data_IF_629674286044
#
_entry.id   IF_629674286044
#
_cell.length_a   1.000
_cell.length_b   1.000
_cell.length_c   1.000
_cell.angle_alpha   90.00
_cell.angle_beta   90.00
_cell.angle_gamma   90.00
#
_symmetry.space_group_name_H-M   'P 1'
#
loop_
_entity.id
_entity.type
_entity.pdbx_description
1 polymer ?
#
# COMPACT_ATOMS: atom_id res chain seq x y z
N UNK A 1 38.77 4.64 25.86
CA UNK A 1 37.37 4.03 26.60
C UNK A 1 36.57 4.63 25.41
N UNK A 2 36.49 4.13 24.65
CA UNK A 2 34.79 3.70 23.85
C UNK A 2 33.79 3.10 24.58
N UNK A 3 32.45 4.04 25.01
CA UNK A 3 31.59 3.16 25.61
C UNK A 3 30.52 2.47 24.62
N UNK A 4 30.63 1.00 24.81
CA UNK A 4 29.55 0.26 23.80
C UNK A 4 28.81 1.23 23.80
N UNK A 5 27.88 1.30 22.42
CA UNK A 5 26.59 1.70 22.59
C UNK A 5 25.94 0.15 22.40
N UNK A 6 24.98 0.55 23.95
CA UNK A 6 23.90 -0.45 24.22
C UNK A 6 23.14 -0.98 22.80
N UNK A 7 23.36 -2.32 22.39
CA UNK A 7 22.05 -2.71 21.43
C UNK A 7 20.60 -2.12 22.30
N UNK A 8 19.92 -1.66 20.84
CA UNK A 8 18.55 -1.66 21.20
C UNK A 8 17.62 -2.30 21.64
N UNK A 9 16.99 -2.98 22.03
CA UNK A 9 15.93 -4.29 22.16
C UNK A 9 15.26 -4.66 21.32
N UNK A 10 15.61 -5.89 20.74
CA UNK A 10 14.39 -6.14 19.24
C UNK A 10 14.24 -5.67 18.06
N UNK A 11 15.98 -6.25 17.86
CA UNK A 11 16.03 -6.32 15.67
C UNK A 11 14.64 -7.39 15.64
N UNK A 12 13.86 -6.90 15.24
CA UNK A 12 12.31 -7.60 14.08
C UNK A 12 13.11 -7.60 12.77
N UNK A 13 13.70 -8.70 12.36
CA UNK A 13 14.40 -9.24 10.91
C UNK A 13 12.83 -8.89 10.35
N UNK A 14 13.25 -6.98 9.83
CA UNK A 14 12.35 -6.68 9.07
C UNK A 14 13.13 -7.27 7.68
N UNK A 15 12.50 -8.23 6.85
CA UNK A 15 12.55 -8.13 5.50
C UNK A 15 11.96 -7.69 4.39
N UNK A 16 12.23 -6.92 3.36
CA UNK A 16 11.54 -6.46 2.04
C UNK A 16 10.74 -7.57 1.49
N UNK A 17 9.42 -7.20 1.34
CA UNK A 17 8.14 -8.19 1.00
C UNK A 17 8.09 -7.65 -0.26
N UNK A 18 7.82 -6.57 -0.61
CA UNK A 18 8.05 -5.51 -1.83
C UNK A 18 8.14 -4.32 -2.33
N UNK A 19 8.52 -3.47 -3.12
CA UNK A 19 9.15 -2.33 -3.69
C UNK A 19 8.17 -1.84 -4.57
N UNK A 20 8.37 -0.52 -4.42
CA UNK A 20 7.64 -0.13 -5.88
C UNK A 20 8.07 1.24 -5.67
N UNK A 21 7.47 1.77 -7.42
CA UNK A 21 7.95 3.11 -7.20
C UNK A 21 8.03 4.32 -6.24
N UNK A 22 8.39 5.35 -6.16
CA UNK A 22 8.19 6.50 -5.41
C UNK A 22 8.03 6.67 -3.86
N UNK A 23 9.26 5.62 -3.92
CA UNK A 23 9.31 4.90 -2.77
C UNK A 23 8.33 4.18 -1.89
N UNK A 24 7.43 4.14 -2.16
CA UNK A 24 6.72 3.01 -1.97
C UNK A 24 6.89 1.65 -1.52
N UNK A 25 6.64 0.84 -0.32
CA UNK A 25 7.46 -0.52 0.22
C UNK A 25 6.45 -1.05 1.22
N UNK A 26 6.38 -2.53 1.48
CA UNK A 26 5.79 -3.55 2.20
C UNK A 26 7.03 -4.17 2.50
N UNK A 27 7.41 -3.66 3.77
CA UNK A 27 8.21 -4.98 4.86
C UNK A 27 7.51 -5.98 5.71
N UNK A 28 8.05 -7.09 5.34
CA UNK A 28 7.46 -8.21 6.20
C UNK A 28 8.34 -8.30 7.27
N UNK A 29 8.06 -8.52 8.53
CA UNK A 29 8.47 -8.61 9.87
C UNK A 29 7.68 -9.83 11.07
N UNK A 30 8.55 -9.72 11.52
CA UNK A 30 7.95 -11.07 12.43
C UNK A 30 7.34 -10.32 14.41
N UNK A 31 5.99 -9.95 14.26
CA UNK A 31 6.06 -9.07 15.43
C UNK A 31 6.46 -9.83 16.61
N UNK A 32 7.57 -9.36 17.59
CA UNK A 32 7.74 -9.64 18.76
C UNK A 32 6.71 -10.28 19.96
N UNK A 33 5.70 -9.54 20.10
CA UNK A 33 4.62 -9.79 21.10
C UNK A 33 3.87 -11.33 20.61
N UNK A 34 3.62 -11.73 19.35
CA UNK A 34 3.10 -12.60 18.92
C UNK A 34 3.55 -13.72 18.25
N UNK A 35 4.66 -13.68 17.64
CA UNK A 35 4.94 -14.36 17.06
C UNK A 35 4.87 -14.08 15.54
N UNK A 36 3.51 -13.87 15.58
CA UNK A 36 3.34 -13.99 14.05
C UNK A 36 3.75 -12.92 12.77
N UNK A 37 3.42 -13.21 11.79
CA UNK A 37 4.25 -11.85 10.24
C UNK A 37 3.57 -11.14 10.28
N UNK A 38 3.60 -10.10 10.03
CA UNK A 38 3.55 -8.74 9.71
C UNK A 38 3.56 -7.97 8.76
N UNK A 39 2.90 -7.22 7.96
CA UNK A 39 3.01 -6.39 6.77
C UNK A 39 3.12 -5.07 6.80
N UNK A 40 3.95 -4.23 7.05
CA UNK A 40 3.94 -3.00 7.25
C UNK A 40 3.80 -2.11 5.57
N UNK A 41 2.80 -1.00 5.28
CA UNK A 41 3.14 -0.38 3.97
C UNK A 41 3.73 0.62 4.92
N UNK A 42 4.77 1.05 3.80
CA UNK A 42 5.05 3.04 4.10
C UNK A 42 5.29 3.34 3.09
N UNK A 43 4.69 4.94 2.75
CA UNK A 43 5.55 5.63 1.46
C UNK A 43 6.07 6.93 2.19
N UNK A 44 6.38 7.60 1.45
CA UNK A 44 7.49 9.03 1.87
C UNK A 44 5.97 10.01 2.88
N UNK A 45 5.00 10.07 2.42
CA UNK A 45 3.61 11.26 2.73
C UNK A 45 2.76 10.24 3.41
N UNK A 46 2.64 9.14 3.72
CA UNK A 46 1.74 8.59 4.70
C UNK A 46 2.28 7.91 6.06
N UNK A 47 1.31 7.87 6.74
CA UNK A 47 1.79 6.86 8.38
C UNK A 47 1.76 5.58 7.91
N UNK A 48 2.52 4.89 8.27
CA UNK A 48 2.93 3.40 7.94
C UNK A 48 1.91 2.72 8.14
N UNK A 49 0.85 1.83 7.52
CA UNK A 49 -0.07 0.70 8.15
C UNK A 49 0.26 -0.90 8.08
N UNK A 50 -0.05 -1.32 9.24
CA UNK A 50 0.29 -2.99 9.64
C UNK A 50 -1.00 -4.00 9.15
N UNK A 51 -0.36 -4.72 8.25
CA UNK A 51 -1.27 -5.79 8.22
C UNK A 51 -1.19 -7.46 8.40
N UNK A 52 -1.88 -7.82 9.46
CA UNK A 52 -1.79 -10.08 9.06
C UNK A 52 -1.69 -10.34 8.00
N UNK A 53 -2.33 -9.95 6.74
CA UNK A 53 -2.48 -10.42 5.26
C UNK A 53 -2.33 -9.59 4.18
N UNK A 54 -0.71 -10.33 3.37
CA UNK A 54 -0.18 -9.49 2.84
C UNK A 54 -0.44 -9.46 1.49
N UNK A 55 -1.73 -10.02 1.14
CA UNK A 55 -2.34 -9.53 -0.22
C UNK A 55 -3.27 -8.47 0.20
N UNK A 56 -3.91 -7.70 1.52
CA UNK A 56 -4.48 -6.74 1.86
C UNK A 56 -3.10 -5.59 2.53
N UNK A 57 -2.27 -5.85 2.37
CA UNK A 57 -1.09 -4.79 2.48
C UNK A 57 -0.99 -4.51 0.99
N UNK A 58 -0.64 -5.58 0.04
CA UNK A 58 -0.67 -5.19 -1.52
C UNK A 58 -1.91 -4.08 -1.96
N UNK A 59 -2.58 -5.08 -1.54
CA UNK A 59 -4.38 -4.03 -1.76
C UNK A 59 -4.10 -2.56 -1.57
N UNK A 60 -3.85 -2.35 0.04
CA UNK A 60 -3.97 -1.26 0.27
C UNK A 60 -2.72 -0.22 -0.51
N UNK A 61 -1.28 -0.55 -1.37
CA UNK A 61 -0.73 0.22 -2.13
C UNK A 61 -0.87 0.18 -3.30
N UNK A 62 -1.92 -0.92 -3.94
CA UNK A 62 -2.52 -0.33 -5.19
C UNK A 62 -3.83 0.56 -4.80
N UNK A 63 -4.66 0.95 -3.76
CA UNK A 63 -5.61 2.08 -3.56
C UNK A 63 -4.39 3.34 -3.56
N UNK A 64 -3.44 3.52 -2.82
CA UNK A 64 -2.37 4.28 -3.02
C UNK A 64 -2.14 4.47 -4.38
N UNK A 65 -1.80 3.66 -5.35
CA UNK A 65 -1.33 4.29 -6.47
C UNK A 65 -2.57 4.66 -7.43
N UNK A 66 -3.96 4.06 -7.04
CA UNK A 66 -4.86 4.11 -8.11
C UNK A 66 -5.40 5.73 -7.35
N UNK A 67 -5.08 6.29 -6.45
CA UNK A 67 -5.86 7.99 -6.33
C UNK A 67 -4.87 8.47 -5.97
N UNK A 68 -3.56 7.96 -6.39
CA UNK A 68 -2.56 9.02 -6.26
C UNK A 68 -1.61 9.70 -4.72
N UNK A 69 -2.02 8.57 -4.07
CA UNK A 69 -1.78 9.02 -2.76
C UNK A 69 -3.32 9.41 -1.75
N UNK A 70 -3.01 9.01 -0.55
CA UNK A 70 -4.30 10.01 0.28
C UNK A 70 -3.87 10.14 1.77
N UNK A 71 -4.24 10.62 3.05
CA UNK A 71 -3.51 10.89 4.32
C UNK A 71 -5.17 10.41 4.99
N UNK A 72 -4.73 9.15 5.99
CA UNK A 72 -5.75 9.02 7.13
C UNK A 72 -5.86 9.66 8.39
N UNK A 73 -5.27 10.67 8.20
CA UNK A 73 -5.24 11.48 9.60
C UNK A 73 -6.13 12.17 9.33
N UNK A 74 -7.07 12.40 10.91
CA UNK A 74 -8.55 12.87 10.52
C UNK A 74 -9.65 12.29 10.49
N UNK A 75 -9.43 10.79 9.60
CA UNK A 75 -10.80 10.66 9.25
C UNK A 75 -11.16 9.84 9.88
N UNK A 76 -10.86 9.50 11.31
CA UNK A 76 -11.27 8.39 12.26
C UNK A 76 -11.12 7.11 12.09
N UNK A 77 -11.63 6.30 13.51
CA UNK A 77 -11.36 4.81 13.03
C UNK A 77 -12.13 4.28 11.89
N UNK A 78 -13.65 5.16 11.76
CA UNK A 78 -14.01 4.22 10.20
C UNK A 78 -14.13 5.11 9.28
N UNK A 79 -13.86 6.19 9.27
CA UNK A 79 -13.68 7.22 8.33
C UNK A 79 -12.85 6.50 7.07
N UNK A 80 -13.27 7.78 5.94
CA UNK A 80 -13.16 6.84 4.30
C UNK A 80 -11.87 8.51 4.39
N UNK A 81 -11.25 8.52 3.65
CA UNK A 81 -9.88 9.72 2.93
C UNK A 81 -10.78 10.04 1.93
N UNK A 82 -10.92 11.57 2.10
CA UNK A 82 -11.97 12.31 0.97
C UNK A 82 -11.09 11.98 -0.91
N UNK A 83 -9.87 11.27 -0.85
CA UNK A 83 -9.28 10.95 -2.19
C UNK A 83 -9.55 9.30 -2.84
N UNK A 84 -9.96 8.60 -1.81
CA UNK A 84 -11.01 7.41 -1.56
C UNK A 84 -12.18 7.38 -2.17
N UNK A 85 -13.14 8.46 -1.43
CA UNK A 85 -14.17 8.70 -1.89
C UNK A 85 -14.40 9.27 -3.08
N UNK A 86 -13.13 10.18 -3.51
CA UNK A 86 -13.72 10.86 -5.15
C UNK A 86 -13.53 9.66 -5.87
N UNK A 87 -12.37 8.93 -6.18
CA UNK A 87 -12.10 7.93 -7.33
C UNK A 87 -13.15 6.73 -7.16
N UNK A 88 -13.96 6.87 -6.38
CA UNK A 88 -15.47 6.16 -6.77
C UNK A 88 -15.26 4.92 -6.05
N UNK A 89 -16.24 4.03 -6.59
CA UNK A 89 -16.68 2.73 -6.12
C UNK A 89 -16.45 1.63 -5.38
N UNK A 90 -15.32 1.06 -6.83
CA UNK A 90 -14.53 0.09 -7.21
C UNK A 90 -13.60 0.59 -5.82
N UNK A 91 -12.85 1.54 -5.66
CA UNK A 91 -11.95 1.82 -4.77
C UNK A 91 -12.24 1.83 -3.93
N UNK A 92 -13.47 2.44 -3.16
CA UNK A 92 -13.70 2.51 -2.05
C UNK A 92 -14.25 1.26 -1.64
N UNK A 93 -14.67 0.46 -2.20
CA UNK A 93 -14.65 -1.09 -1.94
C UNK A 93 -13.61 -1.76 -1.51
N UNK A 94 -12.31 -1.38 -2.44
CA UNK A 94 -11.48 -1.84 -2.17
C UNK A 94 -10.59 -1.76 -1.17
N UNK A 95 -10.98 -0.17 -0.66
CA UNK A 95 -10.28 0.24 1.08
C UNK A 95 -10.95 -0.41 2.10
N UNK A 96 -12.61 -0.72 1.75
CA UNK A 96 -13.31 -0.94 3.12
C UNK A 96 -12.37 -2.88 3.35
N UNK A 97 -12.30 -3.16 2.09
CA UNK A 97 -11.78 -4.78 2.49
C UNK A 97 -10.45 -4.92 2.92
N UNK A 98 -9.49 -3.42 2.69
CA UNK A 98 -8.07 -3.73 3.83
C UNK A 98 -8.68 -2.81 4.90
N UNK A 99 -9.80 -2.99 5.54
CA UNK A 99 -10.14 -2.63 7.09
C UNK A 99 -10.53 -3.67 7.83
N UNK A 100 -9.92 -3.79 9.23
CA UNK A 100 -9.90 -4.64 10.06
C UNK A 100 -10.92 -5.79 10.55
N UNK A 101 -11.99 -4.29 10.31
CA UNK A 101 -13.63 -4.85 10.39
C UNK A 101 -14.16 -5.43 9.16
N UNK A 102 -14.17 -5.76 8.15
CA UNK A 102 -14.56 -5.74 7.05
C UNK A 102 -13.64 -7.52 6.07
N UNK A 103 -15.05 -7.92 6.17
CA UNK A 103 -13.90 -8.31 4.76
C UNK A 103 -15.25 -8.73 3.55
N UNK A 104 -15.00 -9.92 2.56
CA UNK A 104 -15.69 -10.07 1.18
C UNK A 104 -17.26 -9.70 1.35
N UNK A 105 -17.72 -10.77 2.54
CA UNK A 105 -19.05 -10.54 3.07
C UNK A 105 -19.60 -9.27 2.92
N UNK A 106 -18.52 -8.60 3.85
CA UNK A 106 -19.53 -7.08 4.79
C UNK A 106 -19.64 -6.37 3.81
N UNK A 107 -17.92 -6.30 2.67
CA UNK A 107 -18.70 -5.45 1.60
C UNK A 107 -19.79 -5.86 0.67
N UNK A 108 -19.65 -7.07 0.02
CA UNK A 108 -20.75 -7.30 -0.83
C UNK A 108 -22.16 -7.12 -0.07
N UNK A 109 -22.90 -7.12 1.76
CA UNK A 109 -23.47 -7.00 1.47
C UNK A 109 -23.54 -5.04 1.58
N UNK A 110 -22.57 -4.61 2.46
CA UNK A 110 -22.98 -3.05 2.17
C UNK A 110 -23.38 -2.55 1.24
N UNK A 111 -22.70 -2.77 -0.16
CA UNK A 111 -23.12 -2.62 -1.68
C UNK A 111 -23.94 -2.99 -1.98
N UNK A 112 -25.11 -3.82 -1.33
CA UNK A 112 -25.85 -4.64 -1.62
C UNK A 112 -25.61 -5.82 -3.14
N UNK A 113 -24.60 -6.24 -3.16
CA UNK A 113 -23.72 -6.74 -4.51
C UNK A 113 -23.49 -8.87 -3.96
N UNK A 114 -23.51 -9.31 -4.77
CA UNK A 114 -22.79 -10.62 -4.86
C UNK A 114 -21.32 -10.12 -5.23
N UNK A 115 -20.57 -11.37 -4.46
CA UNK A 115 -18.92 -11.40 -4.11
C UNK A 115 -18.20 -10.81 -5.38
N UNK A 116 -18.40 -11.98 -6.48
CA UNK A 116 -18.34 -11.76 -7.75
C UNK A 116 -17.55 -10.33 -8.10
N UNK A 117 -18.68 -8.99 -7.69
CA UNK A 117 -19.07 -7.66 -8.19
C UNK A 117 -17.66 -7.16 -7.37
N UNK A 118 -17.65 -7.34 -6.20
CA UNK A 118 -16.57 -6.90 -5.19
C UNK A 118 -15.52 -7.51 -5.85
N UNK A 119 -14.93 -9.00 -6.37
CA UNK A 119 -13.61 -8.91 -6.94
C UNK A 119 -13.14 -8.34 -7.88
N UNK A 120 -14.51 -8.04 -8.71
CA UNK A 120 -14.31 -7.11 -10.26
C UNK A 120 -13.74 -6.00 -9.98
N UNK A 121 -14.11 -5.11 -8.61
CA UNK A 121 -13.93 -4.35 -8.44
C UNK A 121 -12.68 -3.77 -7.81
N UNK A 122 -11.96 -4.80 -7.01
CA UNK A 122 -11.07 -5.21 -6.67
C UNK A 122 -9.49 -5.28 -7.76
N UNK A 123 -10.35 -6.48 -9.12
CA UNK A 123 -9.54 -6.03 -10.03
C UNK A 123 -9.20 -5.14 -10.68
N UNK A 124 -10.27 -4.38 -10.68
CA UNK A 124 -10.01 -3.07 -11.54
C UNK A 124 -9.24 -2.03 -10.65
N UNK A 125 -8.81 -1.80 -9.57
CA UNK A 125 -8.39 -0.97 -8.74
C UNK A 125 -7.09 -1.38 -8.96
N UNK A 126 -6.89 -3.06 -8.50
CA UNK A 126 -5.10 -3.64 -8.95
C UNK A 126 -5.26 -3.11 -10.33
N UNK A 127 -5.49 -3.23 -11.28
CA UNK A 127 -5.28 -3.09 -12.77
C UNK A 127 -4.68 -1.78 -12.75
N UNK A 128 -5.71 -0.88 -12.40
CA UNK A 128 -5.37 0.88 -13.09
C UNK A 128 -4.06 1.07 -11.66
N UNK A 129 -3.50 0.50 -11.01
CA UNK A 129 -2.54 0.84 -10.09
C UNK A 129 -1.54 0.14 -10.39
N UNK A 130 -1.82 -1.23 -11.33
CA UNK A 130 -0.90 -1.40 -12.05
C UNK A 130 -0.42 -0.53 -13.04
N UNK A 131 -1.02 -0.29 -14.23
CA UNK A 131 -0.83 0.23 -15.30
C UNK A 131 -0.18 1.44 -14.78
N UNK A 132 -0.32 2.39 -13.76
CA UNK A 132 0.30 3.66 -13.46
C UNK A 132 1.34 2.97 -12.90
N UNK A 133 2.00 2.02 -11.92
CA UNK A 133 2.94 1.95 -12.01
C UNK A 133 4.47 1.62 -13.12
N UNK A 134 3.96 1.08 -13.87
CA UNK A 134 4.36 0.54 -15.33
C UNK A 134 4.85 2.03 -15.85
N UNK A 135 3.61 2.93 -15.84
CA UNK A 135 4.22 4.26 -16.33
C UNK A 135 4.91 4.96 -15.83
N UNK A 136 5.29 5.12 -14.04
CA UNK A 136 6.04 5.66 -14.06
C UNK A 136 7.61 5.17 -14.03
N UNK A 137 7.73 3.69 -14.19
CA UNK A 137 8.71 3.04 -14.48
C UNK A 137 9.23 3.57 -16.07
N UNK A 138 8.11 3.77 -16.79
CA UNK A 138 8.63 3.84 -17.93
C UNK A 138 8.94 5.64 -18.27
N UNK A 139 8.68 6.49 -17.45
CA UNK A 139 9.33 7.63 -17.90
C UNK A 139 10.81 7.94 -16.93
N UNK A 140 10.71 7.55 -15.65
CA UNK A 140 11.97 7.10 -15.05
C UNK A 140 13.51 6.85 -16.25
N UNK A 141 12.59 5.40 -17.16
CA UNK A 141 13.76 4.96 -17.78
C UNK A 141 13.89 6.11 -18.93
N UNK A 142 12.81 6.96 -19.55
CA UNK A 142 13.76 7.52 -20.48
C UNK A 142 13.81 8.52 -19.83
N UNK A 143 13.85 9.32 -18.94
CA UNK A 143 14.97 10.04 -17.99
C UNK A 143 15.96 9.97 -17.87
N UNK A 144 16.37 9.13 -17.46
CA UNK A 144 18.20 7.99 -17.28
C UNK A 144 18.55 7.91 -18.69
N UNK A 145 17.66 7.57 -19.86
CA UNK A 145 18.31 7.93 -21.37
C UNK A 145 18.56 9.76 -21.81
N UNK A 146 17.72 10.61 -21.42
CA UNK A 146 18.31 11.73 -22.22
C UNK A 146 19.11 12.20 -21.58
N UNK A 147 19.74 12.13 -19.96
CA UNK A 147 20.62 12.53 -18.95
C UNK A 147 21.76 11.89 -19.57
N UNK A 148 22.23 11.10 -19.75
CA UNK A 148 23.27 9.91 -20.03
C UNK A 148 23.26 10.94 -21.78
N UNK A 149 22.89 10.90 -22.56
CA UNK A 149 22.88 11.44 -23.89
C UNK A 149 23.49 12.85 -23.66
N UNK A 150 22.86 13.83 -22.64
CA UNK A 150 23.55 14.96 -22.97
C UNK A 150 24.59 15.02 -21.98
N UNK A 151 25.13 14.64 -20.98
CA UNK A 151 26.52 14.14 -20.92
C UNK A 151 27.70 13.62 -21.35
N UNK A 152 27.25 13.17 -22.53
CA UNK A 152 28.21 12.51 -23.49
C UNK A 152 28.19 13.06 -24.37
N UNK A 153 27.85 14.76 -24.82
CA UNK A 153 28.03 15.67 -25.85
C UNK A 153 28.99 16.95 -25.13
#
# INVERSE_FOLDING_TARGET
MSKPERPTVGEESEMLYKEYALGVRIVEYTASETGGQRYRFTAPEHEGVEFDDPELATLYADIYFDVNGFIEVGTGERGVPPEVIQAGRDTLAAYFLTQPYADIHWVASFYGKKRARIERYIATVRRRAQEIRDGVEELDDEQLEETLVTESA
#
